data_IF_446275321293
#
_entry.id   IF_446275321293
#
_cell.length_a   1.000
_cell.length_b   1.000
_cell.length_c   1.000
_cell.angle_alpha   90.00
_cell.angle_beta   90.00
_cell.angle_gamma   90.00
#
_symmetry.space_group_name_H-M   'P 1'
#
loop_
_entity.id
_entity.type
_entity.pdbx_description
1 polymer ?
#
# COMPACT_ATOMS: atom_id res chain seq x y z
N UNK A 1 1.81 -17.87 -31.47
CA UNK A 1 1.43 -16.84 -30.45
C UNK A 1 1.06 -17.76 -29.39
N UNK A 2 1.56 -17.38 -27.92
CA UNK A 2 1.34 -18.42 -27.13
C UNK A 2 0.00 -18.23 -26.33
N UNK A 3 -0.22 -17.07 -26.43
CA UNK A 3 -1.56 -16.26 -26.08
C UNK A 3 -2.55 -16.23 -27.40
N UNK A 4 -3.62 -14.92 -26.97
CA UNK A 4 -4.53 -14.41 -27.73
C UNK A 4 -4.95 -13.15 -27.71
N UNK A 5 -4.06 -12.20 -28.18
CA UNK A 5 -4.39 -10.54 -28.75
C UNK A 5 -5.82 -10.38 -29.65
N UNK A 6 -5.94 -9.46 -28.79
CA UNK A 6 -7.45 -8.44 -29.29
C UNK A 6 -7.05 -7.27 -29.66
N UNK A 7 -7.96 -6.40 -30.16
CA UNK A 7 -7.11 -4.75 -29.82
C UNK A 7 -7.32 -3.86 -28.80
N UNK A 8 -8.31 -4.83 -27.58
CA UNK A 8 -7.30 -4.21 -26.30
C UNK A 8 -7.45 -5.25 -25.18
N UNK A 9 -6.89 -6.21 -25.60
CA UNK A 9 -7.01 -7.29 -24.43
C UNK A 9 -5.91 -8.22 -25.23
N UNK A 10 -5.24 -9.26 -23.92
CA UNK A 10 -4.61 -9.90 -24.23
C UNK A 10 -4.96 -10.92 -22.97
N UNK A 11 -5.45 -12.15 -24.18
CA UNK A 11 -5.82 -13.80 -23.01
C UNK A 11 -4.64 -14.72 -22.98
N UNK A 12 -3.86 -14.76 -21.80
CA UNK A 12 -2.83 -15.78 -21.91
C UNK A 12 -2.95 -17.48 -21.78
N UNK A 13 -3.64 -17.37 -22.96
CA UNK A 13 -4.41 -18.76 -23.73
C UNK A 13 -4.10 -19.02 -25.15
N UNK A 14 -3.99 -19.70 -26.10
CA UNK A 14 -3.58 -20.12 -27.60
C UNK A 14 -5.06 -20.37 -27.92
N UNK A 15 -5.52 -19.98 -29.09
CA UNK A 15 -6.70 -19.82 -29.15
C UNK A 15 -7.18 -21.31 -30.41
N UNK A 16 -6.51 -22.17 -30.54
CA UNK A 16 -6.18 -23.36 -31.26
C UNK A 16 -7.70 -24.03 -31.50
N UNK A 17 -8.49 -23.98 -30.44
CA UNK A 17 -9.61 -24.87 -30.06
C UNK A 17 -10.62 -23.56 -30.46
N UNK A 18 -10.63 -22.56 -30.70
CA UNK A 18 -11.41 -21.98 -30.93
C UNK A 18 -12.44 -21.20 -29.97
N UNK A 19 -12.08 -21.43 -28.47
CA UNK A 19 -12.80 -21.34 -27.47
C UNK A 19 -12.52 -19.80 -26.65
N UNK A 20 -11.68 -19.50 -26.97
CA UNK A 20 -11.11 -17.87 -26.75
C UNK A 20 -11.66 -16.54 -26.84
N UNK A 21 -12.72 -16.44 -26.08
CA UNK A 21 -13.54 -14.55 -25.95
C UNK A 21 -12.94 -13.77 -25.40
N UNK A 22 -13.52 -12.31 -26.50
CA UNK A 22 -13.16 -10.97 -25.10
C UNK A 22 -13.16 -11.63 -24.23
N UNK A 23 -12.72 -11.06 -22.77
CA UNK A 23 -13.08 -10.65 -21.46
C UNK A 23 -14.12 -9.06 -21.35
N UNK A 24 -14.20 -9.01 -22.48
CA UNK A 24 -15.22 -7.46 -22.27
C UNK A 24 -16.93 -8.00 -22.39
N UNK A 25 -16.41 -9.56 -22.93
CA UNK A 25 -18.12 -9.64 -23.80
C UNK A 25 -18.59 -10.98 -22.84
N UNK A 26 -17.50 -11.65 -22.72
CA UNK A 26 -18.25 -13.22 -22.32
C UNK A 26 -17.53 -13.74 -20.88
N UNK A 27 -17.70 -14.96 -20.55
CA UNK A 27 -17.06 -15.17 -19.38
C UNK A 27 -15.51 -15.98 -19.72
N UNK A 28 -14.60 -16.19 -18.80
CA UNK A 28 -13.40 -16.72 -19.18
C UNK A 28 -13.56 -17.74 -18.31
N UNK A 29 -14.64 -18.69 -18.13
CA UNK A 29 -14.36 -19.95 -17.45
C UNK A 29 -13.62 -21.19 -17.76
N UNK A 30 -13.46 -20.88 -19.49
CA UNK A 30 -11.78 -22.23 -19.84
C UNK A 30 -10.88 -21.63 -19.59
N UNK A 31 -10.54 -20.56 -18.88
CA UNK A 31 -8.67 -20.01 -18.46
C UNK A 31 -8.75 -21.33 -17.17
N UNK A 32 -9.69 -21.29 -16.42
CA UNK A 32 -9.47 -21.98 -14.88
C UNK A 32 -10.99 -22.43 -14.61
N UNK A 33 -10.60 -23.39 -13.36
CA UNK A 33 -12.39 -23.81 -13.25
C UNK A 33 -13.12 -22.21 -12.02
N UNK A 34 -14.39 -22.22 -12.28
CA UNK A 34 -15.52 -21.47 -12.01
C UNK A 34 -15.68 -20.92 -11.10
N UNK A 35 -15.32 -22.22 -9.94
CA UNK A 35 -14.49 -22.11 -7.79
C UNK A 35 -13.54 -20.60 -7.92
N UNK A 36 -12.43 -20.98 -8.97
CA UNK A 36 -11.39 -19.85 -8.47
C UNK A 36 -12.03 -18.47 -8.64
N UNK A 37 -12.99 -18.28 -9.84
CA UNK A 37 -13.53 -16.92 -9.84
C UNK A 37 -14.28 -16.33 -8.36
N UNK A 38 -15.31 -17.58 -7.99
CA UNK A 38 -16.02 -17.41 -6.93
C UNK A 38 -15.12 -16.88 -5.80
N UNK A 39 -13.65 -18.13 -5.17
CA UNK A 39 -12.69 -17.52 -4.49
C UNK A 39 -12.15 -16.49 -4.35
N UNK A 40 -11.55 -15.81 -5.62
CA UNK A 40 -11.16 -14.31 -5.86
C UNK A 40 -12.58 -12.90 -5.52
N UNK A 41 -13.65 -13.35 -5.77
CA UNK A 41 -14.71 -12.81 -5.44
C UNK A 41 -14.81 -12.37 -3.99
N UNK A 42 -14.96 -13.76 -3.68
CA UNK A 42 -15.01 -13.84 -2.15
C UNK A 42 -13.84 -12.87 -1.17
N UNK A 43 -12.53 -13.12 -1.38
CA UNK A 43 -11.21 -12.92 -1.28
C UNK A 43 -11.45 -11.16 -1.58
N UNK A 44 -11.85 -10.62 -2.75
CA UNK A 44 -12.28 -9.20 -2.43
C UNK A 44 -13.18 -8.50 -1.39
N UNK A 45 -14.53 -9.03 -1.60
CA UNK A 45 -15.37 -8.90 -0.35
C UNK A 45 -14.63 -8.88 0.50
N UNK A 46 -13.96 -9.90 0.79
CA UNK A 46 -12.80 -9.51 2.78
C UNK A 46 -12.21 -8.34 2.42
N UNK A 47 -11.90 -7.89 1.15
CA UNK A 47 -10.64 -6.83 1.38
C UNK A 47 -11.68 -5.86 1.48
N UNK A 48 -12.64 -5.54 0.89
CA UNK A 48 -13.74 -4.15 1.02
C UNK A 48 -14.13 -4.57 2.63
N UNK A 49 -14.78 -5.54 3.08
CA UNK A 49 -15.07 -5.48 4.61
C UNK A 49 -14.18 -4.84 5.24
N UNK A 50 -12.59 -5.48 4.90
CA UNK A 50 -11.98 -5.00 5.78
C UNK A 50 -11.29 -3.51 6.09
N UNK A 51 -11.05 -3.14 4.64
CA UNK A 51 -10.41 -2.07 3.89
C UNK A 51 -11.27 -0.75 4.39
N UNK A 52 -12.53 -1.18 4.04
CA UNK A 52 -13.06 0.06 4.18
C UNK A 52 -13.33 1.01 5.34
N UNK A 53 -13.60 -0.72 6.20
CA UNK A 53 -13.84 0.44 8.06
C UNK A 53 -12.65 0.84 8.49
N UNK A 54 -11.30 -0.44 7.86
CA UNK A 54 -10.12 0.60 9.03
C UNK A 54 -9.49 2.02 8.16
N UNK A 55 -9.70 2.22 7.04
CA UNK A 55 -9.04 2.87 6.31
C UNK A 55 -10.19 4.70 6.34
N UNK A 56 -11.26 4.31 6.68
CA UNK A 56 -12.17 5.39 7.28
C UNK A 56 -11.88 5.59 8.40
N UNK A 57 -11.96 4.49 9.16
CA UNK A 57 -11.73 4.99 11.14
C UNK A 57 -10.50 5.71 11.03
N UNK A 58 -9.47 5.57 10.64
CA UNK A 58 -8.25 6.03 10.48
C UNK A 58 -8.71 7.64 10.05
N UNK A 59 -9.22 7.84 8.70
CA UNK A 59 -9.18 9.32 8.57
C UNK A 59 -10.25 9.60 9.27
N UNK A 60 -11.07 9.43 9.76
CA UNK A 60 -11.89 9.83 10.78
C UNK A 60 -11.29 10.22 12.32
N UNK A 61 -10.91 9.55 12.87
CA UNK A 61 -9.92 9.56 14.18
C UNK A 61 -8.95 10.80 13.99
N UNK A 62 -8.04 11.17 12.66
CA UNK A 62 -7.67 11.90 12.59
C UNK A 62 -8.07 13.09 12.45
N UNK A 63 -8.88 13.10 12.08
CA UNK A 63 -9.87 14.73 11.84
C UNK A 63 -10.68 15.09 13.08
N UNK A 64 -10.86 14.12 13.79
CA UNK A 64 -11.88 14.47 15.46
C UNK A 64 -10.56 14.66 16.35
N UNK A 65 -9.27 14.11 16.16
CA UNK A 65 -8.04 14.42 17.46
C UNK A 65 -7.61 15.41 17.09
N UNK A 66 -7.65 16.85 17.32
CA UNK A 66 -6.14 17.61 16.87
C UNK A 66 -5.10 17.26 17.22
N UNK A 67 -5.34 16.68 18.25
CA UNK A 67 -3.51 15.89 19.00
C UNK A 67 -2.78 15.54 18.00
N UNK A 68 -3.37 14.30 17.07
CA UNK A 68 -3.28 13.67 15.74
C UNK A 68 -2.75 14.56 14.60
N UNK A 69 -2.78 16.04 14.55
CA UNK A 69 -2.61 16.54 13.30
C UNK A 69 -1.27 17.26 13.14
N UNK A 70 -0.09 16.15 13.32
CA UNK A 70 1.43 16.26 13.13
C UNK A 70 1.53 15.88 11.60
N UNK A 71 2.75 16.73 11.06
CA UNK A 71 3.11 16.39 9.64
C UNK A 71 3.13 14.86 9.18
N UNK A 72 3.81 14.23 10.49
CA UNK A 72 3.88 12.23 9.93
C UNK A 72 2.20 12.15 9.81
N UNK A 73 1.20 12.41 10.51
CA UNK A 73 -0.09 12.04 10.91
C UNK A 73 -0.69 12.09 9.30
N UNK A 74 -0.51 13.43 7.92
CA UNK A 74 -0.67 13.78 7.28
C UNK A 74 -0.33 12.69 6.13
N UNK A 75 0.73 12.11 6.23
CA UNK A 75 0.99 11.23 5.40
C UNK A 75 0.31 9.93 5.61
N UNK A 76 0.00 9.74 7.20
CA UNK A 76 -1.26 8.47 7.08
C UNK A 76 -2.60 8.86 6.75
N UNK A 77 -2.82 9.89 6.81
CA UNK A 77 -4.12 10.27 6.08
C UNK A 77 -4.36 10.32 4.79
N UNK A 78 -3.28 10.64 3.61
CA UNK A 78 -3.14 10.93 2.83
C UNK A 78 -3.06 8.91 1.92
N UNK A 79 -2.74 8.36 3.02
CA UNK A 79 -2.70 6.47 2.29
C UNK A 79 -3.85 5.86 3.09
N UNK A 80 -4.65 6.49 3.90
CA UNK A 80 -5.85 6.14 4.42
C UNK A 80 -6.55 6.57 3.17
N UNK A 81 -6.76 7.93 2.42
CA UNK A 81 -7.50 8.41 1.60
C UNK A 81 -7.03 7.31 0.04
N UNK A 82 -6.01 7.37 -0.61
CA UNK A 82 -5.28 6.33 -1.21
C UNK A 82 -6.12 4.90 -1.32
N UNK A 83 -6.18 4.24 -0.32
CA UNK A 83 -6.20 3.07 0.18
C UNK A 83 -7.69 2.91 -0.39
N UNK A 84 -8.97 4.14 0.70
CA UNK A 84 -10.23 4.77 0.19
C UNK A 84 -10.34 4.30 -1.74
N UNK A 85 -9.63 4.99 -1.99
CA UNK A 85 -9.97 4.92 -3.40
C UNK A 85 -9.84 3.64 -3.78
N UNK A 86 -9.07 3.09 -3.64
CA UNK A 86 -8.57 1.66 -4.21
C UNK A 86 -10.14 0.82 -4.01
N UNK A 87 -10.37 0.59 -3.15
CA UNK A 87 -11.44 -0.22 -2.55
C UNK A 87 -12.74 0.42 -3.11
N UNK A 88 -13.15 1.80 -2.86
CA UNK A 88 -14.56 1.71 -3.79
C UNK A 88 -14.36 1.99 -5.09
N UNK A 89 -13.48 2.48 -5.72
CA UNK A 89 -13.40 2.17 -7.08
C UNK A 89 -12.86 1.32 -8.07
N UNK A 90 -11.68 0.62 -7.51
CA UNK A 90 -11.04 -0.70 -7.90
C UNK A 90 -11.77 -1.96 -7.37
N UNK A 91 -11.69 -2.16 -6.11
CA UNK A 91 -11.88 -3.66 -5.40
C UNK A 91 -13.00 -3.84 -5.55
N UNK A 92 -14.36 -3.16 -5.82
CA UNK A 92 -15.67 -3.20 -5.90
C UNK A 92 -15.92 -4.00 -7.39
N UNK A 93 -15.31 -3.27 -8.65
CA UNK A 93 -15.12 -3.35 -10.01
C UNK A 93 -14.65 -4.83 -9.95
N UNK A 94 -13.29 -5.11 -9.53
CA UNK A 94 -12.21 -6.43 -9.58
C UNK A 94 -13.61 -7.51 -8.93
N UNK A 95 -14.19 -7.27 -7.73
CA UNK A 95 -15.30 -8.09 -7.20
C UNK A 95 -15.94 -8.35 -7.94
N UNK A 96 -17.30 -7.57 -8.61
CA UNK A 96 -17.91 -7.63 -9.46
C UNK A 96 -17.64 -8.33 -10.80
N UNK A 97 -16.32 -7.72 -11.29
CA UNK A 97 -16.36 -8.72 -12.63
C UNK A 97 -15.78 -10.20 -12.17
N UNK A 98 -15.23 -10.29 -11.00
CA UNK A 98 -14.83 -11.85 -10.56
C UNK A 98 -16.22 -12.63 -10.16
N UNK A 99 -17.26 -11.78 -9.71
CA UNK A 99 -18.33 -13.01 -9.57
C UNK A 99 -19.09 -13.24 -10.53
N UNK A 100 -19.01 -12.03 -12.09
CA UNK A 100 -19.61 -13.34 -13.36
C UNK A 100 -18.22 -13.64 -14.40
N UNK A 101 -16.94 -13.62 -13.65
CA UNK A 101 -16.05 -14.71 -14.59
C UNK A 101 -15.39 -13.38 -16.04
N UNK A 102 -16.03 -12.35 -15.26
CA UNK A 102 -15.36 -11.48 -16.98
C UNK A 102 -15.57 -10.14 -16.52
N UNK A 103 -14.97 -9.02 -16.85
CA UNK A 103 -15.39 -7.45 -17.13
C UNK A 103 -16.40 -7.40 -17.99
N UNK A 104 -17.24 -7.36 -16.58
CA UNK A 104 -18.95 -7.09 -17.28
C UNK A 104 -19.26 -5.57 -17.37
N UNK A 105 -18.24 -4.29 -16.87
CA UNK A 105 -18.05 -3.19 -17.13
C UNK A 105 -17.36 -2.67 -18.65
N UNK A 106 -17.17 -3.57 -18.94
CA UNK A 106 -16.65 -3.36 -20.29
C UNK A 106 -14.88 -2.41 -20.28
N UNK A 107 -14.44 -2.20 -20.77
CA UNK A 107 -13.38 -1.42 -20.79
C UNK A 107 -13.25 -0.44 -20.07
N UNK A 108 -14.76 0.64 -19.97
CA UNK A 108 -14.99 1.74 -18.67
C UNK A 108 -14.55 1.25 -17.62
N UNK A 109 -15.26 -0.10 -17.02
CA UNK A 109 -14.88 -0.79 -15.75
C UNK A 109 -13.35 -0.77 -15.56
N UNK A 110 -12.82 -1.57 -16.74
CA UNK A 110 -11.24 -1.84 -16.58
C UNK A 110 -10.33 -0.55 -16.89
N UNK A 111 -10.76 0.04 -16.97
CA UNK A 111 -9.70 1.86 -17.22
C UNK A 111 -10.16 2.38 -15.19
N UNK A 112 -11.51 2.59 -15.19
CA UNK A 112 -11.71 2.43 -13.62
C UNK A 112 -10.94 1.91 -12.69
N UNK A 113 -10.70 0.17 -12.70
CA UNK A 113 -9.84 -0.39 -11.80
C UNK A 113 -8.81 -0.02 -11.93
N UNK A 114 -7.90 -0.18 -13.10
CA UNK A 114 -6.74 -0.31 -13.29
C UNK A 114 -6.51 1.36 -12.77
N UNK A 115 -6.75 2.41 -13.21
CA UNK A 115 -6.96 3.39 -12.88
C UNK A 115 -6.63 3.82 -10.81
N UNK A 116 -7.83 2.93 -10.26
CA UNK A 116 -7.85 3.56 -8.93
C UNK A 116 -7.04 2.38 -8.37
N UNK A 117 -6.38 1.45 -8.94
CA UNK A 117 -5.88 0.28 -8.06
C UNK A 117 -4.47 0.87 -8.56
N UNK A 118 -3.70 1.57 -9.58
CA UNK A 118 -2.28 2.06 -9.72
C UNK A 118 -2.17 3.35 -8.85
N UNK A 119 -3.76 4.07 -9.08
CA UNK A 119 -3.18 5.33 -8.64
C UNK A 119 -2.96 5.37 -6.62
N UNK A 120 -3.99 4.60 -6.61
CA UNK A 120 -4.00 4.23 -4.86
C UNK A 120 -2.80 3.71 -4.47
N UNK A 121 -2.04 2.70 -4.85
CA UNK A 121 -0.77 1.87 -4.96
C UNK A 121 0.43 3.35 -4.62
N UNK A 122 0.51 4.10 -6.17
CA UNK A 122 1.69 4.86 -6.56
C UNK A 122 1.30 5.78 -5.18
N UNK A 123 0.22 6.45 -5.08
CA UNK A 123 0.17 7.41 -3.73
C UNK A 123 0.98 6.70 -2.29
N UNK A 124 0.20 5.31 -2.22
CA UNK A 124 1.03 4.54 -1.22
C UNK A 124 2.98 4.78 -1.32
N UNK A 125 3.17 4.45 -2.40
CA UNK A 125 4.69 4.22 -2.56
C UNK A 125 5.75 5.59 -2.32
N UNK A 126 4.85 6.63 -2.85
CA UNK A 126 5.29 7.92 -2.82
C UNK A 126 5.32 8.48 -1.34
N UNK A 127 4.31 8.12 -0.56
CA UNK A 127 4.30 8.14 0.76
C UNK A 127 4.95 7.70 1.18
N UNK A 128 5.74 6.47 0.71
CA UNK A 128 6.69 5.76 2.08
C UNK A 128 7.99 6.21 1.49
N UNK A 129 8.23 6.88 0.21
CA UNK A 129 9.18 7.76 0.01
C UNK A 129 9.33 9.16 0.72
N UNK A 130 8.51 9.77 0.60
CA UNK A 130 8.57 11.06 1.67
C UNK A 130 8.82 10.94 3.04
N UNK A 131 8.13 10.07 4.06
CA UNK A 131 8.48 9.53 4.86
C UNK A 131 10.10 8.67 5.07
N UNK A 132 9.93 8.19 4.33
CA UNK A 132 12.05 7.56 4.36
C UNK A 132 13.02 9.04 4.56
N UNK A 133 12.20 9.90 3.44
CA UNK A 133 13.29 11.45 3.45
C UNK A 133 12.88 12.57 4.62
N UNK A 134 11.52 12.21 5.48
CA UNK A 134 11.48 13.23 6.24
C UNK A 134 12.43 12.68 7.40
N UNK A 135 12.26 11.41 7.63
CA UNK A 135 13.13 10.80 8.63
C UNK A 135 14.50 10.70 9.15
N UNK A 136 14.80 10.80 7.54
CA UNK A 136 16.01 10.94 7.35
C UNK A 136 16.67 12.46 7.39
N UNK A 137 16.10 13.33 7.37
CA UNK A 137 16.55 14.67 7.38
C UNK A 137 16.29 15.19 8.85
N UNK A 138 15.35 14.46 9.69
CA UNK A 138 15.04 14.91 10.83
C UNK A 138 15.89 14.61 11.82
N UNK A 139 16.38 13.29 11.63
CA UNK A 139 17.06 12.40 12.65
C UNK A 139 18.25 12.29 12.16
N UNK A 140 18.82 12.42 10.71
CA UNK A 140 20.47 12.44 10.60
C UNK A 140 21.19 13.62 10.25
N UNK A 141 19.59 14.55 10.24
CA UNK A 141 20.50 16.22 9.54
C UNK A 141 20.05 16.98 10.58
N UNK A 142 20.36 17.25 12.00
CA UNK A 142 20.09 18.64 12.67
C UNK A 142 20.45 19.83 11.92
N UNK A 143 19.80 20.20 10.88
CA UNK A 143 20.15 21.19 10.22
C UNK A 143 19.62 22.61 11.62
N UNK A 144 20.38 23.43 12.22
CA UNK A 144 20.37 24.60 13.03
C UNK A 144 19.14 25.71 12.29
N UNK A 145 17.99 25.45 12.73
CA UNK A 145 17.01 26.16 12.64
C UNK A 145 15.98 25.33 11.80
N UNK A 146 16.01 24.36 11.03
CA UNK A 146 15.39 23.56 10.37
C UNK A 146 14.05 22.94 11.33
N UNK A 147 12.94 22.46 10.82
CA UNK A 147 11.70 21.96 11.19
C UNK A 147 10.71 21.73 10.70
N UNK A 148 10.18 20.13 10.54
CA UNK A 148 9.77 19.80 10.01
C UNK A 148 8.40 20.63 10.12
N UNK A 149 7.73 20.95 9.29
CA UNK A 149 5.93 21.65 9.94
C UNK A 149 4.88 21.49 8.75
N UNK A 150 3.97 21.87 8.79
CA UNK A 150 2.51 21.90 7.94
C UNK A 150 2.78 21.50 6.49
N UNK A 151 3.41 22.90 6.45
CA UNK A 151 3.67 22.99 4.77
C UNK A 151 4.28 21.90 4.19
N UNK A 152 5.32 21.42 4.46
CA UNK A 152 6.14 20.77 4.13
C UNK A 152 5.72 19.50 4.03
N UNK A 153 4.77 18.80 4.86
CA UNK A 153 3.99 17.62 4.74
C UNK A 153 2.99 18.16 3.82
N UNK A 154 2.50 19.42 3.82
CA UNK A 154 1.52 19.28 2.59
C UNK A 154 2.49 19.45 1.07
N UNK A 155 3.17 19.89 1.09
CA UNK A 155 3.93 19.33 -0.07
C UNK A 155 4.91 17.92 -0.35
N UNK A 156 4.81 17.37 0.61
CA UNK A 156 5.19 15.94 0.28
C UNK A 156 3.97 15.31 -0.25
N UNK A 157 2.65 15.49 0.57
CA UNK A 157 1.27 15.02 -0.25
C UNK A 157 1.19 15.54 -1.24
N UNK A 158 1.05 16.51 -1.51
CA UNK A 158 0.59 17.21 -3.08
C UNK A 158 1.69 16.18 -4.27
N UNK A 159 3.03 16.41 -3.65
CA UNK A 159 4.54 15.60 -4.38
C UNK A 159 3.80 14.35 -4.64
N UNK A 160 3.32 13.47 -3.60
CA UNK A 160 2.61 12.12 -4.22
C UNK A 160 1.51 12.08 -4.74
N UNK A 161 0.63 13.00 -5.19
CA UNK A 161 -0.28 12.54 -6.01
C UNK A 161 -0.06 13.10 -7.33
N UNK A 162 0.84 14.07 -7.61
CA UNK A 162 1.66 14.56 -8.41
C UNK A 162 2.27 13.28 -9.59
N UNK A 163 3.03 12.61 -8.51
CA UNK A 163 4.06 11.44 -9.18
C UNK A 163 2.98 10.26 -9.16
N UNK A 164 2.03 10.00 -8.40
CA UNK A 164 0.75 9.12 -8.96
C UNK A 164 0.04 9.20 -9.71
N UNK A 165 -0.35 10.51 -9.99
CA UNK A 165 -1.40 11.34 -11.39
C UNK A 165 -0.25 10.95 -12.84
N UNK A 166 1.23 11.05 -12.69
CA UNK A 166 2.25 10.80 -13.66
C UNK A 166 2.30 9.34 -14.32
N UNK A 167 1.77 8.26 -13.47
CA UNK A 167 1.56 7.19 -13.49
C UNK A 167 0.26 6.17 -13.79
N UNK A 168 -0.29 6.94 -13.27
CA UNK A 168 -1.96 6.44 -13.63
C UNK A 168 -2.49 6.93 -14.46
N UNK A 169 -2.52 8.12 -15.06
CA UNK A 169 -3.24 8.96 -15.78
C UNK A 169 -3.00 8.93 -17.75
N UNK A 170 -1.40 8.70 -17.69
CA UNK A 170 -0.65 8.57 -19.24
C UNK A 170 -1.80 7.00 -19.90
N UNK A 171 -1.79 6.32 -19.12
CA UNK A 171 -2.82 4.82 -19.99
C UNK A 171 -4.00 5.68 -20.27
N UNK A 172 -4.65 6.29 -19.82
CA UNK A 172 -5.89 6.91 -20.30
C UNK A 172 -6.32 7.66 -21.25
N UNK A 173 -4.65 8.83 -21.67
CA UNK A 173 -5.06 9.46 -22.48
C UNK A 173 -3.73 9.22 -23.81
N UNK A 174 -3.37 7.78 -23.88
CA UNK A 174 -2.65 7.22 -25.17
C UNK A 174 -1.21 6.69 -24.75
N UNK A 175 -0.58 7.23 -23.37
CA UNK A 175 0.22 6.52 -23.33
C UNK A 175 0.17 5.29 -22.90
N UNK A 176 0.57 4.01 -23.37
CA UNK A 176 0.22 2.62 -22.39
C UNK A 176 -1.63 2.48 -22.52
N UNK A 177 -2.00 1.68 -22.20
CA UNK A 177 -3.13 1.27 -21.13
C UNK A 177 -3.51 -0.02 -20.28
N UNK A 178 -4.63 0.51 -19.89
CA UNK A 178 -5.06 -0.81 -18.55
C UNK A 178 -5.88 -2.03 -19.54
N UNK A 179 -5.32 -2.80 -19.19
CA UNK A 179 -6.25 -4.08 -20.01
C UNK A 179 -6.31 -5.10 -18.73
N UNK A 180 -7.10 -6.17 -19.40
CA UNK A 180 -7.48 -7.06 -18.07
C UNK A 180 -6.28 -8.48 -17.97
N UNK A 181 -5.77 -8.33 -16.27
CA UNK A 181 -4.91 -9.39 -16.36
C UNK A 181 -5.32 -10.62 -15.66
N UNK A 182 -4.09 -11.74 -16.11
CA UNK A 182 -4.51 -13.14 -15.04
C UNK A 182 -5.85 -13.85 -15.90
N UNK A 183 -6.27 -14.00 -14.90
CA UNK A 183 -8.08 -14.30 -14.91
C UNK A 183 -8.72 -13.58 -15.25
N UNK A 184 -8.46 -12.28 -15.98
CA UNK A 184 -9.44 -11.69 -16.16
C UNK A 184 -10.49 -11.08 -15.70
N UNK A 185 -9.71 -10.37 -14.34
CA UNK A 185 -11.27 -9.69 -13.21
C UNK A 185 -10.06 -9.02 -13.03
N UNK A 186 -9.15 -8.41 -13.02
CA UNK A 186 -8.11 -7.17 -12.33
C UNK A 186 -7.92 -6.61 -13.97
N UNK A 187 -7.69 -5.09 -14.17
CA UNK A 187 -6.85 -4.60 -15.04
C UNK A 187 -5.53 -3.90 -14.37
N UNK A 188 -4.81 -4.07 -15.26
CA UNK A 188 -3.32 -3.52 -15.37
C UNK A 188 -2.80 -2.69 -16.12
N UNK A 189 -1.69 -1.75 -16.14
CA UNK A 189 -0.79 -1.41 -17.08
C UNK A 189 -0.75 -2.71 -18.26
N UNK A 190 -0.30 -2.47 -19.90
CA UNK A 190 0.08 -3.32 -20.75
C UNK A 190 1.48 -4.04 -20.75
N UNK A 191 2.07 -4.59 -20.42
CA UNK A 191 3.10 -5.27 -20.57
C UNK A 191 3.18 -6.47 -21.33
N UNK A 192 1.90 -7.06 -21.69
CA UNK A 192 1.84 -8.28 -22.33
C UNK A 192 1.87 -7.90 -24.10
N UNK A 193 1.16 -6.89 -24.65
CA UNK A 193 1.50 -6.84 -26.18
C UNK A 193 2.61 -5.49 -26.32
N UNK A 194 2.64 -5.76 -27.90
CA UNK A 194 3.70 -4.21 -28.57
C UNK A 194 2.50 -3.28 -29.26
N UNK A 195 1.09 -2.96 -28.82
CA UNK A 195 0.40 -2.20 -29.73
C UNK A 195 0.58 -0.82 -30.34
N UNK A 196 0.39 -1.13 -31.36
CA UNK A 196 1.20 0.21 -32.21
C UNK A 196 0.28 1.59 -31.67
N UNK A 197 1.02 2.73 -31.37
CA UNK A 197 0.67 3.87 -31.89
C UNK A 197 0.04 4.01 -30.21
N UNK A 198 0.44 3.01 -28.80
CA UNK A 198 0.24 3.34 -27.32
C UNK A 198 1.70 3.36 -26.62
N UNK A 199 2.88 3.25 -27.46
CA UNK A 199 4.33 2.99 -26.77
C UNK A 199 4.29 2.35 -25.66
N UNK A 200 3.54 1.35 -25.37
CA UNK A 200 3.77 0.12 -23.97
C UNK A 200 5.20 0.24 -23.72
N UNK A 201 5.96 -0.32 -24.37
CA UNK A 201 7.23 -0.72 -23.93
C UNK A 201 8.40 0.44 -23.13
N UNK A 202 7.53 2.18 -24.10
CA UNK A 202 8.04 3.21 -23.61
C UNK A 202 7.68 3.16 -22.02
N UNK A 203 6.38 3.20 -22.02
CA UNK A 203 5.69 3.60 -20.67
C UNK A 203 6.11 2.07 -19.70
N UNK A 204 6.60 1.16 -19.90
CA UNK A 204 6.79 0.06 -18.42
C UNK A 204 8.43 0.04 -18.31
N UNK A 205 8.96 0.72 -19.68
CA UNK A 205 10.63 1.32 -19.22
C UNK A 205 10.34 2.46 -17.74
N UNK A 206 9.73 3.49 -18.51
CA UNK A 206 9.65 4.73 -17.42
C UNK A 206 8.58 3.88 -16.05
N UNK A 207 7.83 3.15 -15.62
CA UNK A 207 7.38 2.74 -14.92
C UNK A 207 8.06 1.74 -13.93
N UNK A 208 8.58 1.25 -14.74
CA UNK A 208 10.01 0.53 -13.82
C UNK A 208 11.27 1.55 -13.17
N UNK A 209 11.68 2.51 -13.83
CA UNK A 209 12.42 2.79 -13.48
C UNK A 209 11.97 4.23 -12.62
N UNK A 210 11.02 5.02 -13.05
CA UNK A 210 10.61 6.25 -12.28
C UNK A 210 9.37 5.79 -11.39
N UNK A 211 9.06 4.86 -11.12
CA UNK A 211 7.49 4.40 -10.28
C UNK A 211 8.21 3.00 -9.38
N UNK A 212 9.25 2.37 -9.96
CA UNK A 212 9.86 1.02 -8.92
C UNK A 212 10.87 1.27 -8.50
N UNK A 213 12.18 1.87 -9.58
CA UNK A 213 13.89 1.74 -9.38
C UNK A 213 14.40 2.54 -7.82
N UNK A 214 13.68 4.31 -8.74
CA UNK A 214 14.26 5.23 -8.01
C UNK A 214 13.59 5.55 -6.84
N UNK A 215 11.86 5.12 -6.17
CA UNK A 215 11.57 4.89 -5.08
C UNK A 215 12.20 4.05 -3.76
N UNK A 216 12.64 2.73 -4.72
CA UNK A 216 13.18 1.93 -3.81
C UNK A 216 14.94 1.89 -3.35
N UNK A 217 15.31 3.19 -4.35
CA UNK A 217 16.81 3.26 -3.83
C UNK A 217 16.71 4.55 -2.99
N UNK A 218 16.30 5.34 -2.95
CA UNK A 218 15.27 6.29 -2.05
C UNK A 218 15.17 6.05 -0.37
N UNK A 219 14.44 5.02 -0.82
CA UNK A 219 13.60 4.23 0.61
C UNK A 219 15.08 3.59 1.34
N UNK A 220 15.62 2.69 0.68
CA UNK A 220 16.88 2.34 1.51
C UNK A 220 18.01 2.81 1.31
N UNK A 221 18.10 3.94 0.49
CA UNK A 221 19.27 5.37 1.01
C UNK A 221 18.99 5.87 2.46
N UNK A 222 17.72 6.37 2.52
CA UNK A 222 17.59 7.32 3.90
C UNK A 222 17.51 6.28 4.66
N UNK A 223 16.45 5.16 4.79
CA UNK A 223 16.33 3.97 6.05
C UNK A 223 17.80 3.47 5.98
N UNK A 224 18.58 3.44 5.65
CA UNK A 224 19.81 3.00 5.66
C UNK A 224 21.30 3.83 6.54
N UNK A 225 20.97 5.34 5.83
CA UNK A 225 21.81 6.12 6.52
C UNK A 225 20.94 6.74 7.98
N UNK A 226 19.60 6.52 8.41
CA UNK A 226 18.89 6.53 9.45
C UNK A 226 19.54 5.52 10.32
N UNK A 227 19.58 4.22 9.97
CA UNK A 227 19.69 3.26 10.75
C UNK A 227 21.65 3.21 11.31
N UNK A 228 22.29 3.61 10.22
CA UNK A 228 23.66 4.01 10.99
C UNK A 228 23.45 5.59 12.26
N UNK A 229 23.21 6.24 11.74
CA UNK A 229 22.94 6.89 12.85
C UNK A 229 22.35 6.97 13.95
N UNK A 230 21.16 6.44 14.23
CA UNK A 230 20.68 5.87 15.04
C UNK A 230 21.64 4.78 16.18
N UNK A 231 22.19 3.44 15.27
CA UNK A 231 23.07 2.77 16.13
C UNK A 231 24.63 3.76 16.71
N UNK A 232 25.00 4.69 15.64
CA UNK A 232 26.06 5.46 16.42
C UNK A 232 25.59 6.00 17.79
N UNK A 233 24.22 6.56 17.46
CA UNK A 233 23.78 7.70 18.60
C UNK A 233 23.45 6.90 20.30
N UNK A 234 23.05 5.27 19.83
CA UNK A 234 23.17 4.63 20.71
C UNK A 234 24.50 3.96 21.32
N UNK A 235 25.21 3.91 20.59
CA UNK A 235 26.54 3.35 20.77
C UNK A 235 27.17 4.18 21.69
N UNK A 236 26.97 5.91 21.56
CA UNK A 236 27.62 6.67 22.49
C UNK A 236 27.19 7.13 23.48
N UNK A 237 25.62 6.83 23.60
CA UNK A 237 25.37 6.92 25.00
C UNK A 237 24.84 5.18 25.48
N UNK A 238 25.14 4.39 25.42
CA UNK A 238 24.81 2.85 25.88
C UNK A 238 24.48 3.03 27.40
N UNK A 239 24.79 3.79 28.41
CA UNK A 239 23.95 4.15 29.80
C UNK A 239 22.48 4.55 29.41
N UNK A 240 22.25 4.88 28.21
CA UNK A 240 20.69 5.57 28.38
C UNK A 240 19.75 4.36 27.89
N UNK A 241 18.72 4.12 28.65
CA UNK A 241 17.66 2.99 28.80
C UNK A 241 17.02 3.81 27.13
N UNK A 242 16.77 4.95 27.06
CA UNK A 242 15.63 5.69 26.67
C UNK A 242 16.07 5.38 25.20
N UNK A 243 17.89 5.96 25.01
CA UNK A 243 18.11 5.92 23.08
C UNK A 243 18.15 4.50 22.96
N UNK A 244 18.49 3.43 23.81
CA UNK A 244 18.23 1.92 23.19
C UNK A 244 16.91 1.81 22.83
N UNK A 245 15.97 2.14 23.94
CA UNK A 245 14.82 1.95 23.22
C UNK A 245 14.37 2.15 21.99
N UNK A 246 14.35 3.77 21.91
CA UNK A 246 14.43 4.34 20.31
C UNK A 246 15.05 4.17 19.45
N UNK A 247 16.37 3.53 19.57
CA UNK A 247 16.88 2.73 18.54
C UNK A 247 15.89 1.46 17.62
N UNK A 248 15.33 0.52 18.81
CA UNK A 248 15.23 -0.57 18.90
C UNK A 248 13.73 -0.63 18.11
N UNK A 249 12.70 0.20 18.08
CA UNK A 249 11.72 1.29 18.18
C UNK A 249 11.69 1.48 16.56
N UNK A 250 12.89 2.42 16.24
CA UNK A 250 13.11 2.93 14.81
C UNK A 250 13.13 1.62 13.97
N UNK A 251 14.55 1.11 14.26
CA UNK A 251 14.95 0.16 13.41
C UNK A 251 14.21 -1.40 13.15
N UNK A 252 13.18 -1.29 13.86
CA UNK A 252 11.82 -2.51 14.21
C UNK A 252 10.75 -1.79 12.91
N UNK A 253 10.35 -0.41 13.03
CA UNK A 253 9.88 0.08 12.53
C UNK A 253 10.05 0.94 10.95
N UNK A 254 11.57 0.53 10.11
CA UNK A 254 12.24 0.50 9.32
C UNK A 254 12.16 -0.63 8.37
N UNK A 255 12.16 -1.67 9.01
CA UNK A 255 12.22 -3.09 9.06
C UNK A 255 10.78 -3.80 8.14
N UNK A 256 10.31 -3.47 9.09
CA UNK A 256 8.79 -3.78 8.98
C UNK A 256 8.02 -2.78 7.70
N UNK A 257 8.39 -1.53 7.32
CA UNK A 257 7.64 -0.95 6.41
C UNK A 257 8.68 -1.33 5.09
N UNK A 258 10.09 -1.57 5.27
CA UNK A 258 10.54 -2.07 3.83
C UNK A 258 9.56 -3.72 3.12
N UNK A 259 10.32 -4.36 4.69
CA UNK A 259 9.56 -5.81 4.21
C UNK A 259 8.40 -6.23 3.95
N UNK A 260 7.57 -4.99 4.55
CA UNK A 260 5.68 -5.30 4.01
C UNK A 260 5.69 -4.63 2.49
N UNK A 261 6.18 -3.48 1.88
CA UNK A 261 6.34 -3.28 0.74
C UNK A 261 7.34 -4.38 -0.05
N UNK A 262 8.29 -4.85 0.20
CA UNK A 262 8.68 -5.72 -1.37
C UNK A 262 8.07 -7.11 -0.71
N UNK A 263 7.47 -7.33 0.50
CA UNK A 263 6.60 -8.60 0.26
C UNK A 263 5.31 -8.56 -1.04
N UNK A 264 4.50 -7.20 -0.78
CA UNK A 264 3.58 -6.98 -1.60
C UNK A 264 3.83 -7.04 -2.90
N UNK A 265 4.60 -5.60 -3.37
CA UNK A 265 4.66 -5.25 -4.71
C UNK A 265 6.28 -5.83 -5.55
N UNK A 266 7.36 -6.60 -5.04
CA UNK A 266 7.79 -6.97 -5.54
C UNK A 266 7.44 -8.47 -6.58
N UNK A 267 6.69 -9.29 -5.93
CA UNK A 267 6.06 -10.38 -6.65
C UNK A 267 5.23 -9.77 -7.82
N UNK A 268 4.56 -8.91 -8.12
CA UNK A 268 3.62 -7.82 -9.07
C UNK A 268 5.08 -7.60 -9.77
N UNK A 269 6.05 -7.04 -9.65
CA UNK A 269 6.72 -6.14 -10.31
C UNK A 269 7.85 -7.53 -11.09
N UNK A 270 8.06 -8.58 -10.32
CA UNK A 270 8.96 -9.16 -11.15
C UNK A 270 8.28 -10.07 -12.02
N UNK A 271 6.65 -10.74 -11.62
CA UNK A 271 6.18 -11.12 -12.83
C UNK A 271 5.45 -10.29 -14.02
N UNK A 272 5.42 -8.79 -13.83
CA UNK A 272 5.08 -7.82 -14.71
C UNK A 272 6.26 -7.73 -15.63
N UNK A 273 7.04 -7.59 -15.01
CA UNK A 273 8.82 -7.23 -15.80
C UNK A 273 9.04 -8.69 -16.58
N UNK A 274 8.86 -10.07 -16.07
CA UNK A 274 9.02 -11.11 -16.42
C UNK A 274 8.09 -11.35 -18.14
N UNK A 275 6.78 -10.83 -17.65
CA UNK A 275 6.45 -10.81 -18.94
C UNK A 275 6.55 -9.99 -19.78
N UNK A 276 6.92 -8.85 -19.57
CA UNK A 276 7.40 -7.78 -20.75
C UNK A 276 8.42 -7.93 -21.12
N UNK A 277 9.37 -8.54 -20.41
CA UNK A 277 11.19 -9.13 -21.18
C UNK A 277 10.65 -10.46 -22.29
N UNK A 278 9.81 -11.27 -22.25
CA UNK A 278 9.11 -12.35 -22.97
C UNK A 278 7.55 -12.45 -23.16
N UNK A 279 7.93 -11.35 -24.15
CA UNK A 279 6.26 -11.12 -24.50
C UNK A 279 6.02 -12.30 -25.92
N UNK A 280 4.86 -13.24 -25.98
CA UNK A 280 4.94 -14.24 -26.64
C UNK A 280 4.86 -15.59 -25.77
N UNK A 281 5.89 -15.49 -24.98
CA UNK A 281 6.46 -16.88 -24.22
C UNK A 281 4.95 -17.49 -23.58
N UNK A 282 4.96 -18.74 -23.04
CA UNK A 282 3.68 -19.65 -22.68
C UNK A 282 3.75 -19.10 -21.35
N UNK A 283 2.35 -18.27 -20.57
CA UNK A 283 2.35 -18.37 -19.27
C UNK A 283 0.71 -18.41 -19.22
N UNK A 284 0.42 -19.04 -17.54
CA UNK A 284 -1.10 -19.49 -17.65
C UNK A 284 -1.65 -17.84 -16.92
N UNK A 285 -2.81 -17.72 -16.81
CA UNK A 285 -3.83 -17.12 -16.12
C UNK A 285 -3.31 -16.51 -14.68
N UNK A 286 -3.05 -17.65 -13.77
CA UNK A 286 -2.93 -17.61 -12.57
C UNK A 286 -1.58 -17.27 -12.52
N UNK A 287 -0.35 -17.09 -13.25
CA UNK A 287 0.63 -16.45 -12.91
C UNK A 287 0.58 -15.06 -12.68
N UNK A 288 -0.21 -14.26 -13.49
CA UNK A 288 -0.65 -12.95 -12.84
C UNK A 288 -1.27 -12.70 -11.58
N UNK A 289 -2.52 -13.79 -11.81
CA UNK A 289 -3.44 -12.94 -11.00
C UNK A 289 -3.20 -13.46 -9.14
N UNK A 290 -1.95 -14.20 -8.89
CA UNK A 290 -1.96 -14.55 -7.72
C UNK A 290 -0.77 -13.14 -7.26
N UNK A 291 -0.17 -12.28 -7.77
CA UNK A 291 0.68 -11.80 -7.15
C UNK A 291 -0.16 -10.63 -7.48
N UNK A 292 -1.55 -10.00 -8.20
CA UNK A 292 -1.95 -8.87 -8.41
C UNK A 292 -3.06 -9.06 -7.43
N UNK A 293 -3.61 -10.15 -7.25
CA UNK A 293 -4.87 -9.92 -5.91
C UNK A 293 -3.82 -10.11 -4.59
N UNK A 294 -2.59 -10.65 -4.62
CA UNK A 294 -2.44 -10.14 -3.44
C UNK A 294 -1.53 -8.63 -3.00
N UNK A 295 -1.28 -8.05 -4.41
CA UNK A 295 -1.04 -7.04 -3.86
C UNK A 295 -2.15 -5.78 -3.69
N UNK A 296 -3.48 -6.24 -4.03
CA UNK A 296 -4.62 -5.61 -3.45
C UNK A 296 -4.57 -5.68 -1.78
N UNK A 297 -3.69 -6.65 -1.03
CA UNK A 297 -4.08 -6.76 0.27
C UNK A 297 -3.13 -5.39 1.32
N UNK A 298 -2.37 -4.79 0.20
CA UNK A 298 -1.69 -3.47 0.53
C UNK A 298 -2.74 -2.44 1.28
N UNK A 299 -3.69 -2.13 0.95
CA UNK A 299 -4.93 -1.11 1.55
C UNK A 299 -5.23 -1.53 3.35
N UNK A 300 -4.93 -2.94 3.75
CA UNK A 300 -5.35 -3.41 5.02
C UNK A 300 -3.94 -3.21 5.64
N UNK A 301 -2.49 -4.34 5.50
CA UNK A 301 -1.61 -4.31 6.15
C UNK A 301 -1.17 -2.90 6.09
N UNK A 302 -1.02 -1.77 5.19
CA UNK A 302 -0.48 -0.63 5.66
C UNK A 302 -0.75 0.21 6.75
N UNK A 303 -2.46 0.47 6.41
CA UNK A 303 -3.13 1.19 7.82
C UNK A 303 -2.43 0.22 9.52
N UNK A 304 -3.30 -1.15 9.07
CA UNK A 304 -2.28 -1.91 10.29
C UNK A 304 -1.02 -1.96 10.90
N UNK A 305 -0.17 -1.85 10.02
CA UNK A 305 1.31 -1.75 10.67
C UNK A 305 1.14 -0.27 11.26
N UNK A 306 0.61 1.05 10.77
CA UNK A 306 0.73 2.06 11.37
C UNK A 306 -0.17 2.09 12.83
N UNK A 307 -1.11 1.83 12.82
CA UNK A 307 -2.28 1.68 14.15
C UNK A 307 -1.90 0.85 15.06
N UNK A 308 -0.55 -0.31 14.24
CA UNK A 308 -0.31 -0.90 15.71
C UNK A 308 1.04 -0.25 16.32
N UNK A 309 1.85 0.15 15.45
CA UNK A 309 3.15 0.97 15.94
C UNK A 309 2.49 2.09 16.31
N UNK A 310 1.69 3.05 16.20
CA UNK A 310 1.38 4.45 16.98
C UNK A 310 0.65 4.38 18.25
N UNK A 311 0.96 4.36 19.35
CA UNK A 311 0.46 4.22 20.76
C UNK A 311 -0.41 5.34 21.03
N UNK A 312 -0.15 6.72 20.44
CA UNK A 312 -0.64 7.86 20.46
C UNK A 312 -2.08 7.50 19.29
N UNK A 313 -1.95 7.31 18.44
CA UNK A 313 -3.40 6.82 17.60
C UNK A 313 -4.26 5.91 18.16
N UNK A 314 -3.76 4.77 18.76
CA UNK A 314 -4.69 3.63 19.38
C UNK A 314 -5.31 4.22 20.18
N UNK A 315 -4.85 4.69 21.13
CA UNK A 315 -4.75 5.38 22.41
C UNK A 315 -6.59 6.55 22.36
N UNK A 316 -6.12 7.48 21.01
CA UNK A 316 -7.09 8.17 20.37
C UNK A 316 -8.43 7.31 19.67
N UNK A 317 -7.90 5.97 18.64
CA UNK A 317 -8.80 5.51 18.04
C UNK A 317 -9.61 4.63 19.33
N UNK A 318 -8.90 4.55 20.61
CA UNK A 318 -10.18 3.38 21.51
C UNK A 318 -11.06 4.35 22.06
N UNK A 319 -10.42 5.76 22.43
CA UNK A 319 -11.42 6.78 23.08
C UNK A 319 -12.86 6.95 21.42
N UNK A 320 -12.32 6.85 20.49
CA UNK A 320 -13.44 7.37 19.45
C UNK A 320 -14.08 6.18 19.61
N UNK A 321 -13.88 5.13 19.69
CA UNK A 321 -14.70 3.98 19.21
C UNK A 321 -15.44 3.42 20.56
N UNK A 322 -14.88 3.99 21.95
CA UNK A 322 -16.06 3.95 23.35
C UNK A 322 -16.36 5.21 23.83
N UNK A 323 -16.49 5.95 22.65
CA UNK A 323 -17.53 7.16 22.78
C UNK A 323 -17.06 8.28 23.57
N UNK A 324 -15.80 8.07 24.01
CA UNK A 324 -14.91 9.29 24.84
C UNK A 324 -14.54 8.50 26.12
N UNK A 325 -14.66 6.93 26.51
CA UNK A 325 -14.53 6.19 27.88
C UNK A 325 -12.76 5.58 27.05
N UNK A 326 -11.81 5.85 28.02
CA UNK A 326 -10.54 4.79 27.71
C UNK A 326 -10.53 3.78 28.27
N UNK A 327 -10.77 2.26 28.48
CA UNK A 327 -10.81 1.60 29.15
C UNK A 327 -9.54 0.96 29.45
N UNK A 328 -8.35 1.23 28.91
CA UNK A 328 -7.21 0.95 28.65
C UNK A 328 -6.08 1.93 29.66
N UNK A 329 -6.54 3.01 29.99
CA UNK A 329 -5.70 4.19 30.62
C UNK A 329 -6.13 4.20 31.91
N UNK A 330 -7.80 3.81 32.31
CA UNK A 330 -8.35 2.87 33.75
C UNK A 330 -7.16 2.05 34.77
N UNK A 331 -6.43 1.29 33.98
CA UNK A 331 -5.94 -0.14 34.44
C UNK A 331 -4.37 0.18 34.60
N UNK A 332 -3.87 1.27 33.72
CA UNK A 332 -2.61 1.53 34.28
C UNK A 332 -2.53 2.79 35.02
N UNK A 333 -3.79 3.85 35.64
CA UNK A 333 -3.94 4.32 36.80
C UNK A 333 -4.11 3.64 37.76
N UNK A 334 -4.93 2.55 37.97
CA UNK A 334 -4.94 1.35 38.87
C UNK A 334 -3.93 0.90 39.96
N UNK A 335 -2.82 0.54 38.74
CA UNK A 335 -1.39 0.01 38.71
C UNK A 335 -0.46 0.74 39.02
N UNK A 336 -0.27 2.00 38.73
CA UNK A 336 0.31 2.80 39.32
C UNK A 336 -0.16 3.28 41.00
N UNK A 337 -1.54 3.30 41.22
CA UNK A 337 -2.02 3.92 42.56
C UNK A 337 -1.70 2.90 43.86
N UNK A 338 -2.02 1.65 43.04
CA UNK A 338 -1.66 0.15 43.87
C UNK A 338 -0.09 0.49 44.06
N UNK A 339 0.76 0.92 43.13
CA UNK A 339 2.07 0.50 43.36
C UNK A 339 2.76 1.83 44.25
N UNK A 340 1.89 3.34 44.46
CA UNK A 340 1.69 4.28 45.36
C UNK A 340 1.68 4.31 47.17
N UNK A 341 0.80 3.15 47.11
CA UNK A 341 0.19 2.79 48.56
C UNK A 341 1.04 1.48 49.15
N UNK A 342 1.37 1.12 48.16
CA UNK A 342 2.93 -0.09 48.84
C UNK A 342 3.81 0.29 49.05
N UNK A 343 4.13 1.85 49.01
CA UNK A 343 5.40 2.36 49.07
C UNK A 343 5.63 3.25 50.35
N UNK A 344 4.18 3.53 50.55
CA UNK A 344 4.31 4.29 51.98
C UNK A 344 3.61 3.62 52.89
N UNK A 345 3.49 2.66 52.81
CA UNK A 345 3.13 1.75 54.09
C UNK A 345 4.42 1.19 54.93
N UNK A 346 5.57 1.20 54.80
CA UNK A 346 7.01 0.47 54.70
C UNK A 346 7.79 1.62 55.85
N UNK A 347 7.64 2.46 56.24
CA UNK A 347 8.07 3.66 56.81
C UNK A 347 7.58 4.43 58.40
N UNK A 348 7.28 2.97 59.68
CA UNK A 348 6.85 3.08 60.24
C UNK A 348 7.72 2.19 61.31
N UNK A 349 8.85 3.00 62.13
CA UNK A 349 9.90 2.17 63.13
C UNK A 349 9.11 1.71 64.41
N UNK A 350 9.36 1.08 65.21
CA UNK A 350 9.56 1.26 66.47
C UNK A 350 10.91 1.35 67.30
N UNK A 351 11.67 2.26 68.16
CA UNK A 351 12.07 2.40 69.30
C UNK A 351 13.23 1.30 69.68
#
# INVERSE_FOLDING_TARGET
MNGTEGPDFYIPMVNTSGIVRSPYEYPQYYLVNPAAFSALAAYMFLLILVGFPVNFLTLYVTLEHKKLRTPLNYILLNLAVANLFMVIGGFTTTMYSSMHGYFVLGRTGCNIEGFCATHGGEIALWSLVVLAIERWVVVCKPIANFRFGENHAIMGVSFTWLMAAACSVPPLIGWSRYIPEGMQCACGIDYYTRAPGLNNESFVIYMFSCHFSIPLLVIFFCYGRLLCAVKEAAAAQQESETTQRAEREVSRMVVLMVIAFLICWLPYASVAWYIFTHQGSEFGPVFMTLPSFFAKSSAIYNPMIYICMNKQFRTCMVTTLFCGKNPFEEEEGASVSAKTEASTTSSVSPA
#
